data_IF_567022566920
#
_entry.id   IF_567022566920
#
_cell.length_a   1.000
_cell.length_b   1.000
_cell.length_c   1.000
_cell.angle_alpha   90.00
_cell.angle_beta   90.00
_cell.angle_gamma   90.00
#
_symmetry.space_group_name_H-M   'P 1'
#
loop_
_entity.id
_entity.type
_entity.pdbx_description
1 polymer ?
#
# COMPACT_ATOMS: atom_id res chain seq x y z
N UNK A 1 1.82 4.56 19.65
CA UNK A 1 1.62 3.34 20.02
C UNK A 1 1.59 2.12 18.48
N UNK A 2 2.30 1.37 18.79
CA UNK A 2 1.97 0.65 17.48
C UNK A 2 0.84 -0.69 17.48
N UNK A 3 -0.49 -0.07 16.83
CA UNK A 3 -0.82 -0.99 16.64
C UNK A 3 -0.49 -2.07 15.70
N UNK A 4 -0.18 -1.59 14.70
CA UNK A 4 0.61 -2.22 13.38
C UNK A 4 1.14 -3.43 14.09
N UNK A 5 2.30 -3.12 14.90
CA UNK A 5 2.68 -4.68 15.13
C UNK A 5 1.95 -5.79 15.46
N UNK A 6 0.92 -6.19 16.41
CA UNK A 6 0.14 -6.75 16.12
C UNK A 6 -0.80 -7.31 14.64
N UNK A 7 -1.36 -6.20 14.51
CA UNK A 7 -1.94 -6.30 13.03
C UNK A 7 -0.91 -7.02 11.66
N UNK A 8 0.14 -6.68 11.93
CA UNK A 8 1.51 -7.20 11.45
C UNK A 8 1.68 -8.77 11.58
N UNK A 9 1.50 -9.15 13.14
CA UNK A 9 1.25 -10.38 13.00
C UNK A 9 0.37 -11.52 12.69
N UNK A 10 -1.13 -11.05 12.69
CA UNK A 10 -1.86 -11.37 12.16
C UNK A 10 -2.28 -11.28 10.49
N UNK A 11 -1.73 -10.58 10.14
CA UNK A 11 -1.52 -10.76 7.95
C UNK A 11 -0.16 -11.43 7.95
N UNK A 12 0.51 -12.23 8.72
CA UNK A 12 1.75 -12.72 8.44
C UNK A 12 1.50 -14.58 7.87
N UNK A 13 0.29 -15.06 7.76
CA UNK A 13 -0.07 -16.03 6.97
C UNK A 13 -0.02 -16.07 5.80
N UNK A 14 0.46 -14.92 5.26
CA UNK A 14 0.39 -14.78 3.25
C UNK A 14 1.55 -13.94 3.15
N UNK A 15 2.78 -13.91 3.06
CA UNK A 15 4.00 -12.93 3.05
C UNK A 15 4.68 -13.27 1.54
N UNK A 16 5.13 -11.98 0.96
CA UNK A 16 5.76 -12.24 -0.70
C UNK A 16 6.31 -11.17 -0.67
N UNK A 17 7.88 -11.11 -1.46
CA UNK A 17 7.89 -9.91 -1.92
C UNK A 17 8.25 -9.81 -3.42
N UNK A 18 6.68 -10.51 -3.85
CA UNK A 18 6.50 -10.26 -4.92
C UNK A 18 4.81 -9.48 -5.29
N UNK A 19 4.61 -8.61 -6.08
CA UNK A 19 3.31 -8.09 -5.81
C UNK A 19 2.14 -9.02 -6.57
N UNK A 20 0.80 -9.37 -6.29
CA UNK A 20 -0.01 -9.85 -6.64
C UNK A 20 -0.07 -9.64 -8.01
N UNK A 21 -0.27 -10.85 -8.72
CA UNK A 21 -0.40 -10.05 -9.94
C UNK A 21 -2.13 -10.10 -10.40
N UNK A 22 -2.49 -8.92 -11.01
CA UNK A 22 -3.69 -8.74 -11.80
C UNK A 22 -3.99 -9.09 -13.11
N UNK A 23 -4.86 -9.62 -13.28
CA UNK A 23 -5.35 -9.81 -14.64
C UNK A 23 -5.54 -8.65 -15.77
N UNK A 24 -4.80 -8.81 -16.85
CA UNK A 24 -5.19 -7.43 -17.58
C UNK A 24 -6.91 -7.71 -17.98
N UNK A 25 -7.40 -6.09 -17.40
CA UNK A 25 -8.60 -6.08 -17.83
C UNK A 25 -9.00 -4.54 -18.46
N UNK A 26 -10.04 -4.31 -19.09
CA UNK A 26 -10.51 -2.79 -19.44
C UNK A 26 -11.28 -2.79 -18.56
N UNK A 27 -11.51 -1.63 -17.98
CA UNK A 27 -12.08 -1.23 -16.72
C UNK A 27 -13.34 -0.03 -17.64
N UNK A 28 -14.19 -0.18 -17.06
CA UNK A 28 -15.35 0.77 -17.81
C UNK A 28 -15.04 1.72 -17.18
N UNK A 29 -15.98 2.97 -17.56
CA UNK A 29 -15.83 4.30 -17.23
C UNK A 29 -16.41 4.85 -15.83
N UNK A 30 -17.02 3.87 -15.21
CA UNK A 30 -17.97 3.90 -13.86
C UNK A 30 -16.76 4.26 -12.33
N UNK A 31 -16.15 4.36 -12.63
CA UNK A 31 -14.73 4.62 -11.31
C UNK A 31 -14.57 6.05 -11.69
N UNK A 32 -14.47 6.77 -13.25
CA UNK A 32 -14.21 7.67 -13.23
C UNK A 32 -15.12 8.71 -13.40
N UNK A 33 -16.94 8.05 -14.00
CA UNK A 33 -18.03 8.86 -13.75
C UNK A 33 -18.45 9.30 -12.15
N UNK A 34 -18.12 8.30 -11.63
CA UNK A 34 -18.73 8.57 -9.87
C UNK A 34 -17.80 9.31 -9.38
N UNK A 35 -15.99 9.12 -9.36
CA UNK A 35 -15.46 9.62 -8.10
C UNK A 35 -14.25 10.50 -9.13
N UNK A 36 -15.02 11.63 -10.06
CA UNK A 36 -13.73 11.92 -10.79
C UNK A 36 -13.39 13.01 -10.01
N UNK A 37 -14.13 13.75 -9.29
CA UNK A 37 -13.58 15.01 -8.41
C UNK A 37 -12.59 14.74 -7.68
N UNK A 38 -12.91 13.74 -7.17
CA UNK A 38 -12.20 13.29 -5.72
C UNK A 38 -11.07 12.22 -5.92
N UNK A 39 -10.86 11.25 -7.05
CA UNK A 39 -9.77 10.08 -7.30
C UNK A 39 -9.21 10.59 -8.39
N UNK A 40 -7.80 10.80 -8.13
CA UNK A 40 -6.52 11.02 -8.40
C UNK A 40 -6.12 9.38 -9.37
N UNK A 41 -5.87 9.06 -10.73
CA UNK A 41 -5.35 8.49 -10.97
C UNK A 41 -3.43 8.39 -11.65
N UNK A 42 -2.84 7.58 -11.02
CA UNK A 42 -1.51 7.93 -11.76
C UNK A 42 -0.75 5.77 -11.77
N UNK A 43 -0.80 6.15 -13.31
CA UNK A 43 -0.69 4.61 -13.88
C UNK A 43 -1.21 3.40 -13.38
N UNK A 44 -0.80 2.75 -12.42
CA UNK A 44 -1.34 1.73 -12.25
C UNK A 44 -2.05 1.77 -10.33
N UNK A 45 -1.95 3.28 -9.88
CA UNK A 45 -2.82 3.10 -8.82
C UNK A 45 -3.17 4.40 -8.94
N UNK A 46 -4.35 4.72 -7.73
CA UNK A 46 -5.56 5.49 -7.51
C UNK A 46 -5.42 5.62 -6.23
N UNK A 47 -6.25 6.73 -6.05
CA UNK A 47 -6.73 7.25 -4.39
C UNK A 47 -7.46 8.63 -4.23
N UNK A 48 -8.05 8.50 -3.27
CA UNK A 48 -9.06 9.84 -2.89
C UNK A 48 -8.20 11.01 -2.49
N UNK A 49 -7.97 12.28 -3.07
CA UNK A 49 -7.58 13.88 -3.04
C UNK A 49 -7.54 13.53 -1.68
N UNK A 50 -8.81 13.58 -1.17
CA UNK A 50 -9.23 14.37 0.57
C UNK A 50 -8.04 13.46 1.26
N UNK A 51 -8.21 12.40 1.22
CA UNK A 51 -7.54 11.21 2.04
C UNK A 51 -6.19 11.40 1.45
N UNK A 52 -5.56 11.83 0.77
CA UNK A 52 -4.25 11.98 0.31
C UNK A 52 -3.69 13.35 1.08
N UNK A 53 -4.57 14.37 0.97
CA UNK A 53 -4.11 15.66 1.54
C UNK A 53 -4.40 15.13 3.11
N UNK A 54 -5.21 14.19 3.63
CA UNK A 54 -5.13 14.31 5.02
C UNK A 54 -4.02 13.77 5.60
N UNK A 55 -3.55 12.61 4.84
CA UNK A 55 -2.46 11.53 5.00
C UNK A 55 -1.40 12.35 5.35
N UNK A 56 -1.03 13.31 4.12
CA UNK A 56 0.35 14.00 4.23
C UNK A 56 0.30 15.09 4.87
N UNK A 57 -0.72 15.95 5.44
CA UNK A 57 -0.62 16.60 7.02
C UNK A 57 -0.55 15.63 7.95
N UNK A 58 -1.02 14.62 8.63
CA UNK A 58 -0.95 13.83 9.36
C UNK A 58 0.35 12.87 9.53
N UNK A 59 0.82 12.58 8.35
CA UNK A 59 1.97 11.67 8.59
C UNK A 59 3.50 12.10 7.64
N UNK A 60 3.52 13.13 6.56
CA UNK A 60 4.43 13.49 6.61
C UNK A 60 4.56 13.01 4.85
N UNK A 61 3.51 12.25 4.54
CA UNK A 61 4.04 11.18 3.35
C UNK A 61 2.91 11.68 2.16
N UNK A 62 3.32 11.69 1.38
CA UNK A 62 2.32 11.86 -0.08
C UNK A 62 2.27 10.48 -0.44
N UNK A 63 1.23 10.09 -1.49
CA UNK A 63 0.46 9.46 -1.81
C UNK A 63 1.42 8.60 -3.05
N UNK A 64 1.87 9.74 -3.59
CA UNK A 64 2.76 9.57 -5.01
C UNK A 64 3.93 8.86 -4.09
N UNK A 65 4.61 9.61 -3.09
CA UNK A 65 5.36 9.01 -2.85
C UNK A 65 5.79 7.04 -2.28
N UNK A 66 4.35 7.01 -1.67
CA UNK A 66 3.88 5.72 -1.19
C UNK A 66 3.60 4.74 -2.10
N UNK A 67 3.40 5.36 -3.84
CA UNK A 67 3.26 4.12 -4.48
C UNK A 67 4.34 4.03 -5.04
N UNK A 68 5.91 4.46 -4.68
CA UNK A 68 7.01 4.16 -5.42
C UNK A 68 7.81 3.22 -4.35
N UNK A 69 6.77 2.64 -3.11
CA UNK A 69 7.39 1.40 -2.33
C UNK A 69 7.02 0.15 -2.91
N UNK A 70 6.48 -0.01 -4.35
CA UNK A 70 6.24 -0.75 -4.89
C UNK A 70 6.81 -1.04 -5.98
N UNK A 71 8.17 -0.70 -6.69
CA UNK A 71 9.02 -0.83 -6.99
C UNK A 71 10.48 -1.29 -6.08
N UNK A 72 10.15 -1.35 -5.23
CA UNK A 72 11.09 -1.59 -4.37
C UNK A 72 11.31 -3.15 -4.48
N UNK A 73 12.37 -4.08 -5.04
CA UNK A 73 12.27 -5.22 -5.02
C UNK A 73 12.50 -5.95 -4.07
N UNK A 74 12.76 -5.35 -2.88
CA UNK A 74 12.86 -6.21 -1.21
C UNK A 74 11.58 -5.89 -0.51
N UNK A 75 10.33 -4.80 -1.09
CA UNK A 75 8.81 -4.94 -0.31
C UNK A 75 8.36 -6.22 0.19
N UNK A 76 7.53 -5.94 1.09
CA UNK A 76 7.56 -7.16 1.48
C UNK A 76 5.73 -6.90 1.97
N UNK A 77 4.72 -7.63 1.17
CA UNK A 77 3.51 -7.61 1.06
C UNK A 77 3.30 -8.31 1.55
N UNK A 78 2.17 -7.73 3.09
CA UNK A 78 1.74 -8.89 3.99
C UNK A 78 0.06 -8.34 3.75
N UNK A 79 -0.95 -9.74 3.62
CA UNK A 79 -2.45 -9.71 3.70
C UNK A 79 -2.78 -10.96 5.00
N UNK A 80 -4.40 -11.26 4.90
CA UNK A 80 -4.59 -11.89 5.69
C UNK A 80 -5.01 -13.24 5.42
N UNK A 81 -4.36 -13.75 4.21
CA UNK A 81 -4.82 -15.12 3.77
C UNK A 81 -5.80 -15.49 2.86
N UNK A 82 -6.75 -14.00 3.11
CA UNK A 82 -7.71 -14.44 2.27
C UNK A 82 -7.62 -14.16 0.89
N UNK A 83 -6.82 -13.04 0.64
CA UNK A 83 -6.79 -12.55 -1.37
C UNK A 83 -7.74 -11.90 -1.10
N UNK A 84 -8.24 -11.35 -0.21
CA UNK A 84 -9.37 -10.15 -0.25
C UNK A 84 -9.32 -9.04 0.24
N UNK A 85 -9.53 -8.08 0.08
CA UNK A 85 -9.67 -6.91 1.46
C UNK A 85 -8.29 -5.93 1.03
N UNK A 86 -8.04 -5.41 2.04
CA UNK A 86 -6.69 -4.42 1.86
C UNK A 86 -5.29 -5.17 2.99
N UNK A 87 -4.23 -4.84 1.78
CA UNK A 87 -2.82 -5.20 2.30
C UNK A 87 -2.15 -4.44 2.74
N UNK A 88 -0.95 -4.69 3.31
CA UNK A 88 0.03 -4.14 3.98
C UNK A 88 0.87 -4.21 2.94
N UNK A 89 2.07 -3.21 2.65
CA UNK A 89 3.23 -3.23 1.58
C UNK A 89 4.13 -2.22 2.46
N UNK A 90 5.67 -3.04 3.26
CA UNK A 90 6.79 -2.55 3.70
C UNK A 90 7.38 -2.37 2.63
N UNK A 91 8.20 -0.81 2.53
CA UNK A 91 9.17 -0.74 1.83
C UNK A 91 9.45 0.38 1.89
N UNK A 92 11.04 0.64 0.56
CA UNK A 92 11.46 1.78 0.45
C UNK A 92 11.05 3.04 -0.26
N UNK A 93 11.19 4.11 -0.26
CA UNK A 93 10.67 4.88 -1.47
C UNK A 93 11.31 5.75 -2.37
N UNK A 94 10.96 6.05 -3.31
CA UNK A 94 12.04 6.81 -3.78
C UNK A 94 12.76 7.90 -3.03
N UNK A 95 12.18 8.56 -1.80
CA UNK A 95 13.00 8.94 -0.94
C UNK A 95 13.86 8.47 -0.17
N UNK A 96 14.05 7.22 -0.21
CA UNK A 96 14.57 6.27 1.00
C UNK A 96 14.16 5.98 1.86
N UNK A 97 13.30 6.21 2.55
CA UNK A 97 12.63 6.03 3.46
C UNK A 97 11.88 4.66 3.79
N UNK A 98 11.62 3.96 4.64
CA UNK A 98 10.93 2.88 4.81
C UNK A 98 9.27 3.13 5.38
N UNK A 99 8.51 2.79 4.26
CA UNK A 99 7.12 3.52 4.69
C UNK A 99 6.17 2.03 4.93
N UNK A 100 5.31 2.05 5.51
CA UNK A 100 3.95 0.91 5.34
C UNK A 100 2.92 1.79 4.80
N UNK A 101 2.24 0.96 4.17
CA UNK A 101 1.13 1.65 2.82
C UNK A 101 0.42 0.51 2.82
N UNK A 102 -0.82 0.54 3.01
CA UNK A 102 -2.12 -0.04 2.90
C UNK A 102 -2.63 0.01 1.98
N UNK A 103 -3.52 -0.61 0.66
CA UNK A 103 -3.90 -0.72 -0.20
C UNK A 103 -4.31 -1.96 -0.45
N UNK A 104 -6.06 -1.24 -1.60
CA UNK A 104 -6.25 -2.36 -2.08
C UNK A 104 -6.49 -2.41 -3.89
N UNK A 105 -6.75 -3.46 -3.90
CA UNK A 105 -6.78 -3.85 -5.59
C UNK A 105 -8.19 -3.34 -6.03
N UNK A 106 -7.99 -2.87 -6.56
CA UNK A 106 -9.33 -2.17 -7.23
C UNK A 106 -9.65 -2.57 -8.83
N UNK A 107 -9.99 -3.06 -9.25
CA UNK A 107 -9.71 -3.46 -10.58
C UNK A 107 -8.84 -3.98 -11.29
N UNK A 108 -7.73 -2.98 -12.14
CA UNK A 108 -6.53 -2.86 -12.49
C UNK A 108 -5.51 -2.29 -11.54
N UNK A 109 -6.23 -1.23 -10.77
CA UNK A 109 -4.92 -0.50 -9.92
C UNK A 109 -5.05 -0.96 -8.69
N UNK A 110 -4.31 -0.64 -7.90
CA UNK A 110 -3.80 -0.58 -5.94
C UNK A 110 -4.73 1.07 -6.09
N UNK A 111 -5.32 1.09 -4.98
CA UNK A 111 -5.90 1.94 -4.46
C UNK A 111 -5.27 2.16 -2.97
N UNK A 112 -4.70 3.05 -2.96
CA UNK A 112 -3.80 3.71 -1.84
C UNK A 112 -4.47 4.09 -0.58
N UNK A 113 -4.85 3.32 0.26
CA UNK A 113 -5.51 3.88 1.79
C UNK A 113 -4.82 4.42 2.60
N UNK A 114 -3.55 4.20 2.78
CA UNK A 114 -2.62 5.50 3.97
C UNK A 114 -1.24 4.83 3.65
N UNK A 115 -0.60 5.96 3.63
CA UNK A 115 1.07 5.73 3.78
C UNK A 115 1.81 6.51 5.23
N UNK A 116 2.48 5.61 5.65
CA UNK A 116 3.19 6.72 6.57
C UNK A 116 4.48 5.82 6.84
N UNK A 117 5.38 6.62 7.79
CA UNK A 117 7.19 5.56 7.78
C UNK A 117 6.06 4.21 9.03
N UNK A 118 7.24 3.69 8.72
CA UNK A 118 7.06 2.50 8.95
C UNK A 118 7.53 2.45 10.66
N UNK A 119 7.20 1.51 11.30
CA UNK A 119 7.67 1.48 12.79
C UNK A 119 8.61 0.49 13.06
N UNK A 120 9.16 0.61 14.23
CA UNK A 120 10.64 -0.21 14.12
C UNK A 120 10.06 -1.35 14.21
N UNK A 121 9.00 -2.26 14.85
CA UNK A 121 8.39 -3.53 14.34
C UNK A 121 8.39 -3.68 12.85
N UNK A 122 7.79 -2.72 12.28
CA UNK A 122 7.81 -2.94 10.61
C UNK A 122 8.68 -3.07 10.25
N UNK A 123 10.06 -2.49 10.53
CA UNK A 123 10.98 -2.42 9.51
C UNK A 123 12.06 -3.67 10.15
N UNK A 124 11.87 -4.36 10.96
CA UNK A 124 12.57 -6.07 11.75
C UNK A 124 11.57 -6.84 10.25
N UNK A 125 10.09 -6.89 10.06
CA UNK A 125 9.45 -7.22 9.03
C UNK A 125 10.22 -7.13 7.70
N UNK A 126 10.65 -5.65 7.56
CA UNK A 126 11.36 -5.64 6.17
C UNK A 126 12.22 -5.82 6.20
N UNK A 127 13.39 -5.81 7.11
CA UNK A 127 14.71 -6.59 6.72
C UNK A 127 14.76 -7.66 7.16
N UNK A 128 13.94 -8.54 7.90
CA UNK A 128 14.19 -9.96 7.58
C UNK A 128 13.00 -10.52 6.40
N UNK A 129 12.78 -9.70 5.89
CA UNK A 129 12.07 -10.56 4.38
C UNK A 129 10.43 -10.92 5.02
N UNK A 130 10.01 -10.64 6.19
CA UNK A 130 8.87 -10.81 6.54
C UNK A 130 9.31 -12.25 7.24
N UNK A 131 10.37 -13.41 7.08
CA UNK A 131 10.40 -14.03 8.51
C UNK A 131 10.86 -14.04 9.08
N UNK A 132 10.43 -15.15 10.33
CA UNK A 132 10.78 -14.96 11.82
C UNK A 132 11.28 -16.16 12.58
#
# INVERSE_FOLDING_TARGET
>A
MSVGWRALQLMRKSVSRTPRRRPLTIHGLEPILRGIMATVIDGDFEWDSDKAASNLAKHGVSFFEGATVFADPFAVYLDDGSGMGPMVVIGTSLRERVLCVVHVERGSRDRIISARPATPGERDVYETGGEQ
#
